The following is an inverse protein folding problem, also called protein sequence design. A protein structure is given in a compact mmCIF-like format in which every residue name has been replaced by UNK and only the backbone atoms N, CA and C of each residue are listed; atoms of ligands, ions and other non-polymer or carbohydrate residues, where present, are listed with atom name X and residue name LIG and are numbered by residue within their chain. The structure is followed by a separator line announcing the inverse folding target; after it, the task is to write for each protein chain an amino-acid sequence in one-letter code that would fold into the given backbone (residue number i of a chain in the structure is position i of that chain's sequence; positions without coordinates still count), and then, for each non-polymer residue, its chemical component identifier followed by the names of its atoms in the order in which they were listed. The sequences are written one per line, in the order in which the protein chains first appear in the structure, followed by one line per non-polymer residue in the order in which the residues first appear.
data_IF_041839181362
#
_entry.id   IF_041839181362
#
_cell.length_a   1.000
_cell.length_b   1.000
_cell.length_c   1.000
_cell.angle_alpha   90.00
_cell.angle_beta   90.00
_cell.angle_gamma   90.00
#
_symmetry.space_group_name_H-M   'P 1'
#
loop_
_entity.id
_entity.type
_entity.pdbx_description
1 polymer ?
#
# COMPACT_ATOMS: atom_id res chain seq x y z
N UNK A 1 -2.12 24.86 -39.46
CA UNK A 1 -1.54 25.67 -38.11
C UNK A 1 -1.70 24.32 -37.23
N UNK A 2 -1.05 23.11 -37.17
CA UNK A 2 -0.88 22.38 -36.36
C UNK A 2 -0.69 22.27 -34.42
N UNK A 3 -1.70 22.31 -34.07
CA UNK A 3 -1.28 21.73 -32.66
C UNK A 3 -2.76 21.17 -32.18
N UNK A 4 -2.93 20.18 -31.18
CA UNK A 4 -3.30 19.38 -30.40
C UNK A 4 -3.56 18.08 -30.32
N UNK A 5 -2.22 17.39 -30.41
CA UNK A 5 -2.11 16.24 -30.43
C UNK A 5 -2.58 16.26 -28.73
N UNK A 6 -3.87 15.23 -28.40
CA UNK A 6 -4.47 15.21 -26.44
C UNK A 6 -3.12 14.65 -25.72
N UNK A 7 -3.44 15.35 -25.07
CA UNK A 7 -1.98 15.84 -23.69
C UNK A 7 -1.93 14.35 -23.34
N UNK A 8 -1.31 13.39 -24.04
CA UNK A 8 -1.34 12.39 -22.87
C UNK A 8 0.23 11.90 -22.15
N UNK A 9 -0.55 12.06 -20.99
CA UNK A 9 0.48 11.92 -19.95
C UNK A 9 1.30 10.53 -19.82
N UNK A 10 2.31 10.90 -19.28
CA UNK A 10 3.59 8.98 -19.81
C UNK A 10 3.78 9.28 -18.03
N UNK A 11 3.50 8.06 -17.83
CA UNK A 11 4.65 7.32 -16.77
C UNK A 11 5.68 6.66 -17.56
N UNK A 12 6.58 7.25 -17.12
CA UNK A 12 8.13 6.61 -17.39
C UNK A 12 8.57 5.63 -16.46
N UNK A 13 8.43 4.25 -17.23
CA UNK A 13 8.97 2.85 -16.38
C UNK A 13 10.04 2.19 -17.05
N UNK A 14 11.05 2.34 -16.46
CA UNK A 14 12.46 1.62 -16.43
C UNK A 14 12.54 0.73 -15.41
N UNK A 15 12.93 -0.54 -16.00
CA UNK A 15 12.89 -1.96 -15.52
C UNK A 15 15.04 -2.08 -15.49
N UNK A 16 15.40 -2.18 -15.22
CA UNK A 16 16.82 -2.76 -14.39
C UNK A 16 16.96 -4.21 -14.47
N UNK A 17 17.69 -4.62 -15.64
CA UNK A 17 17.95 -6.10 -15.15
C UNK A 17 19.20 -6.60 -14.91
N UNK A 18 19.57 -5.56 -14.05
CA UNK A 18 21.45 -6.12 -13.76
C UNK A 18 21.45 -7.25 -13.00
N UNK A 19 20.72 -7.48 -12.06
CA UNK A 19 20.80 -8.72 -11.11
C UNK A 19 18.91 -9.15 -10.67
N UNK A 20 19.13 -10.03 -10.71
CA UNK A 20 18.09 -10.38 -9.46
C UNK A 20 17.77 -10.30 -7.92
N UNK A 21 16.84 -9.75 -7.75
CA UNK A 21 15.96 -9.77 -8.05
C UNK A 21 15.29 -8.19 -9.13
N UNK A 22 14.94 -8.21 -9.97
CA UNK A 22 14.20 -7.57 -11.39
C UNK A 22 14.10 -6.09 -10.38
N UNK A 23 14.19 -5.18 -11.05
CA UNK A 23 14.04 -3.78 -10.41
C UNK A 23 13.20 -3.01 -11.39
N UNK A 24 12.29 -2.43 -10.86
CA UNK A 24 11.18 -1.87 -11.67
C UNK A 24 11.62 0.04 -10.68
N UNK A 25 11.81 0.71 -11.64
CA UNK A 25 11.93 2.42 -11.64
C UNK A 25 10.54 2.69 -12.16
N UNK A 26 9.44 3.74 -11.29
CA UNK A 26 8.30 4.14 -12.18
C UNK A 26 8.38 5.38 -11.91
N UNK A 27 8.42 6.27 -12.88
CA UNK A 27 8.40 8.00 -12.82
C UNK A 27 7.27 8.45 -13.20
N UNK A 28 6.65 9.45 -11.64
CA UNK A 28 5.92 10.12 -11.82
C UNK A 28 5.52 11.68 -11.98
N UNK A 29 4.77 12.18 -12.93
CA UNK A 29 5.29 13.62 -13.07
C UNK A 29 4.71 14.55 -11.77
N UNK A 30 4.47 13.93 -11.00
CA UNK A 30 4.15 14.80 -9.72
C UNK A 30 4.59 13.74 -8.18
N UNK A 31 5.79 14.41 -7.51
CA UNK A 31 5.95 14.07 -6.40
C UNK A 31 4.99 13.27 -4.79
N UNK A 32 4.05 14.66 -5.53
CA UNK A 32 2.62 13.84 -4.44
C UNK A 32 2.05 12.45 -4.69
N UNK A 33 1.92 12.38 -6.15
CA UNK A 33 1.80 11.66 -6.94
C UNK A 33 2.33 9.56 -6.64
N UNK A 34 3.66 10.31 -6.48
CA UNK A 34 4.49 9.31 -6.42
C UNK A 34 4.28 8.87 -5.08
N UNK A 35 4.34 9.56 -4.34
CA UNK A 35 3.86 9.36 -2.54
C UNK A 35 2.94 8.70 -2.42
N UNK A 36 1.89 9.37 -3.29
CA UNK A 36 0.48 8.24 -2.86
C UNK A 36 0.62 6.95 -3.32
N UNK A 37 1.40 6.94 -4.50
CA UNK A 37 1.11 5.50 -4.97
C UNK A 37 2.48 4.73 -4.39
N UNK A 38 3.53 5.32 -3.61
CA UNK A 38 4.09 4.31 -2.96
C UNK A 38 3.54 4.06 -1.70
N UNK A 39 2.58 4.81 -0.75
CA UNK A 39 1.88 4.60 0.28
C UNK A 39 1.06 2.91 -0.17
N UNK A 40 0.55 3.67 -1.27
CA UNK A 40 -0.83 2.60 -1.52
C UNK A 40 -0.38 1.18 -1.90
N UNK A 41 0.84 1.11 -2.27
CA UNK A 41 1.48 -0.43 -2.93
C UNK A 41 2.65 -0.86 -1.68
N UNK A 42 2.84 -0.09 -0.58
CA UNK A 42 4.15 -0.45 0.74
C UNK A 42 3.55 -1.55 1.45
N UNK A 43 2.57 -1.87 1.68
CA UNK A 43 1.99 -3.22 2.20
C UNK A 43 1.72 -4.64 1.52
N UNK A 44 2.32 -4.52 0.47
CA UNK A 44 1.79 -5.24 -0.38
C UNK A 44 3.13 -5.78 -1.72
N UNK A 45 3.88 -4.51 -1.77
CA UNK A 45 5.26 -4.86 -2.54
C UNK A 45 6.59 -4.26 -1.91
N UNK A 46 7.27 -4.96 -2.27
CA UNK A 46 9.00 -4.79 -1.66
C UNK A 46 9.32 -3.17 -2.28
N UNK A 47 9.26 -1.95 -1.89
CA UNK A 47 9.41 -0.99 -2.28
C UNK A 47 10.71 -0.60 -1.36
N UNK A 48 11.52 0.02 -2.69
CA UNK A 48 12.57 0.33 -2.14
C UNK A 48 13.07 1.84 -1.96
N UNK A 49 14.14 2.69 -1.35
CA UNK A 49 14.47 3.73 -1.24
C UNK A 49 14.90 4.26 -2.46
N UNK A 50 13.92 5.41 -2.61
CA UNK A 50 14.16 6.20 -3.83
C UNK A 50 13.76 7.61 -4.10
N UNK A 51 13.84 8.26 -5.10
CA UNK A 51 13.70 9.61 -5.20
C UNK A 51 11.99 10.44 -5.49
N UNK A 52 12.06 11.38 -5.02
CA UNK A 52 10.71 11.99 -4.45
C UNK A 52 9.69 11.91 -5.19
N UNK A 53 10.21 11.81 -6.91
CA UNK A 53 9.49 11.09 -7.77
C UNK A 53 9.19 10.14 -8.89
N UNK A 54 9.93 9.18 -8.02
CA UNK A 54 10.12 8.07 -8.12
C UNK A 54 9.77 6.96 -7.63
N UNK A 55 8.70 5.73 -8.18
CA UNK A 55 8.51 4.84 -7.42
C UNK A 55 9.59 3.58 -7.67
N UNK A 56 10.39 2.76 -6.43
CA UNK A 56 11.35 1.92 -6.80
C UNK A 56 10.90 0.61 -6.15
N UNK A 57 10.63 -0.59 -6.65
CA UNK A 57 10.55 -1.75 -5.99
C UNK A 57 10.97 -2.76 -6.64
N UNK A 58 11.03 -4.11 -5.90
CA UNK A 58 11.80 -5.32 -6.28
C UNK A 58 10.10 -5.70 -7.03
N UNK A 59 10.48 -7.01 -8.37
CA UNK A 59 9.72 -8.02 -8.79
C UNK A 59 9.86 -9.00 -8.16
N UNK A 60 8.68 -9.95 -8.05
CA UNK A 60 8.73 -10.89 -7.38
C UNK A 60 9.21 -11.97 -8.48
N UNK A 61 10.30 -13.02 -7.93
CA UNK A 61 10.65 -13.73 -8.27
C UNK A 61 10.02 -14.96 -9.14
N UNK A 62 8.08 -14.71 -9.18
CA UNK A 62 6.94 -15.48 -10.11
C UNK A 62 7.00 -14.80 -11.32
N UNK A 63 7.82 -13.78 -11.25
CA UNK A 63 8.08 -13.11 -12.52
C UNK A 63 9.02 -14.20 -13.86
N UNK A 64 8.54 -14.38 -14.52
CA UNK A 64 9.26 -15.07 -15.72
C UNK A 64 9.68 -14.47 -16.36
N UNK A 65 8.61 -13.53 -17.57
CA UNK A 65 9.28 -12.81 -18.34
C UNK A 65 8.83 -11.44 -18.79
N UNK A 66 9.20 -10.85 -19.31
CA UNK A 66 8.49 -9.19 -19.60
C UNK A 66 8.69 -8.68 -20.90
N UNK A 67 7.67 -7.98 -21.44
CA UNK A 67 7.70 -8.03 -22.59
C UNK A 67 7.16 -6.15 -22.77
N UNK A 68 7.87 -5.63 -23.35
CA UNK A 68 7.02 -4.28 -23.98
C UNK A 68 6.02 -4.43 -25.45
N UNK A 69 4.97 -4.07 -24.90
CA UNK A 69 3.47 -4.00 -25.64
C UNK A 69 3.00 -2.53 -26.27
N UNK A 70 3.68 -2.36 -27.20
CA UNK A 70 2.59 -1.00 -27.79
C UNK A 70 1.22 -1.19 -28.02
N UNK A 71 0.45 -2.14 -27.96
CA UNK A 71 -0.84 -2.31 -27.98
C UNK A 71 -1.63 -1.93 -26.76
N UNK A 72 -0.57 -2.40 -25.65
CA UNK A 72 -1.32 -1.83 -24.21
C UNK A 72 -0.71 -0.60 -24.13
N UNK A 73 0.56 -0.20 -24.66
CA UNK A 73 1.36 1.15 -24.18
C UNK A 73 2.03 1.12 -22.85
N UNK A 74 2.39 -0.25 -23.16
CA UNK A 74 3.40 -0.66 -21.37
C UNK A 74 4.16 -1.86 -21.74
N UNK A 75 4.29 -2.27 -20.63
CA UNK A 75 4.97 -3.54 -20.26
C UNK A 75 4.56 -4.50 -19.86
N UNK A 76 4.55 -5.66 -20.31
CA UNK A 76 3.96 -6.81 -20.06
C UNK A 76 4.58 -7.44 -18.74
N UNK A 77 4.41 -8.21 -17.65
CA UNK A 77 4.61 -8.96 -16.70
C UNK A 77 4.03 -10.50 -16.92
N UNK A 78 4.94 -11.61 -17.36
CA UNK A 78 4.27 -12.77 -17.03
C UNK A 78 5.01 -13.37 -16.19
N UNK A 79 3.57 -14.20 -15.11
CA UNK A 79 3.61 -14.21 -14.31
C UNK A 79 4.01 -15.87 -14.55
N UNK A 80 4.53 -16.49 -13.16
CA UNK A 80 4.61 -18.64 -13.24
C UNK A 80 2.80 -18.80 -12.74
N UNK A 81 2.36 -18.06 -12.15
CA UNK A 81 1.12 -18.58 -11.32
C UNK A 81 -0.07 -17.58 -11.24
N UNK A 82 -1.02 -17.70 -11.73
CA UNK A 82 -2.17 -16.63 -12.00
C UNK A 82 -2.72 -15.94 -10.85
N UNK A 83 -2.44 -16.40 -9.64
CA UNK A 83 -2.77 -15.86 -7.99
C UNK A 83 -1.59 -14.91 -8.20
N UNK A 84 -0.13 -14.98 -8.29
CA UNK A 84 0.79 -14.23 -7.87
C UNK A 84 0.19 -13.14 -8.99
N UNK A 85 0.15 -12.90 -10.27
CA UNK A 85 -0.40 -12.17 -11.12
C UNK A 85 -1.37 -11.44 -10.17
N UNK A 86 -2.65 -11.79 -10.00
CA UNK A 86 -3.53 -11.41 -9.68
C UNK A 86 -3.13 -10.36 -8.20
N UNK A 87 -2.14 -10.89 -7.29
CA UNK A 87 -1.60 -10.30 -6.37
C UNK A 87 -0.89 -9.05 -6.53
N UNK A 88 -0.94 -8.90 -8.12
CA UNK A 88 0.20 -7.65 -8.16
C UNK A 88 -0.67 -6.91 -9.09
N UNK A 89 -1.64 -6.86 -9.40
CA UNK A 89 -2.45 -5.82 -10.05
C UNK A 89 -2.81 -4.38 -8.74
N UNK A 90 -2.85 -3.35 -9.56
CA UNK A 90 -3.21 -2.38 -8.64
C UNK A 90 -3.67 -1.45 -9.91
N UNK A 91 -3.47 0.25 -9.08
CA UNK A 91 -3.93 1.64 -9.95
C UNK A 91 -3.11 1.40 -10.94
N UNK A 92 -1.74 1.02 -11.13
CA UNK A 92 -0.90 1.21 -12.39
C UNK A 92 -0.45 0.12 -12.59
N UNK A 93 -0.40 -0.80 -12.14
CA UNK A 93 -0.18 -2.78 -13.18
C UNK A 93 -1.64 -3.12 -13.07
N UNK A 94 -2.15 -3.23 -14.31
CA UNK A 94 -2.91 -3.44 -14.80
C UNK A 94 -3.33 -4.77 -15.42
N UNK A 95 -4.68 -5.90 -14.78
CA UNK A 95 -4.33 -7.50 -15.87
C UNK A 95 -4.35 -7.60 -17.25
N UNK A 96 -4.16 -8.11 -18.14
CA UNK A 96 -4.39 -8.35 -19.42
C UNK A 96 -5.18 -9.04 -19.53
N UNK A 97 -6.11 -8.39 -20.31
CA UNK A 97 -8.01 -8.84 -20.59
C UNK A 97 -7.37 -10.40 -20.74
N UNK A 98 -7.97 -11.56 -20.60
CA UNK A 98 -8.60 -13.20 -21.23
C UNK A 98 -6.73 -13.86 -21.31
N UNK A 99 -6.02 -13.18 -20.03
CA UNK A 99 -4.36 -14.28 -19.72
C UNK A 99 -3.98 -13.75 -18.09
N UNK A 100 -5.02 -14.48 -17.78
CA UNK A 100 -4.77 -14.57 -15.72
C UNK A 100 -3.50 -14.69 -15.33
N UNK A 101 -2.47 -14.73 -16.26
CA UNK A 101 -1.19 -15.09 -15.66
C UNK A 101 -0.43 -13.84 -15.99
N UNK A 102 -0.91 -12.81 -16.91
CA UNK A 102 -0.06 -11.54 -17.31
C UNK A 102 -1.07 -10.31 -16.23
N UNK A 103 -0.02 -9.22 -16.50
CA UNK A 103 -0.28 -8.12 -15.58
C UNK A 103 0.55 -6.57 -16.49
N UNK A 104 0.27 -5.76 -16.56
CA UNK A 104 1.38 -5.11 -17.75
C UNK A 104 1.07 -3.19 -16.60
N UNK A 105 2.59 -3.09 -16.65
CA UNK A 105 2.43 -1.28 -16.38
C UNK A 105 2.46 -0.39 -17.10
N UNK A 106 1.25 -0.02 -16.85
CA UNK A 106 0.79 1.04 -18.29
C UNK A 106 1.86 2.15 -18.24
N UNK A 107 1.84 2.88 -19.40
CA UNK A 107 2.96 3.59 -19.60
C UNK A 107 2.19 5.06 -20.16
N UNK A 108 1.33 4.72 -20.85
CA UNK A 108 0.37 6.02 -21.77
C UNK A 108 -0.83 6.15 -21.30
N UNK A 109 -1.21 7.31 -20.36
CA UNK A 109 -2.32 7.70 -19.38
C UNK A 109 -3.01 8.74 -20.49
N UNK A 110 -4.52 8.57 -20.15
CA UNK A 110 -5.52 9.92 -21.24
C UNK A 110 -5.41 10.29 -20.01
N UNK A 111 -6.03 12.02 -20.11
CA UNK A 111 -6.37 12.91 -18.74
C UNK A 111 -6.96 12.26 -18.18
N UNK A 112 -8.41 11.55 -18.64
CA UNK A 112 -9.21 11.16 -18.00
C UNK A 112 -8.82 10.29 -16.80
N UNK A 113 -8.49 9.31 -17.45
CA UNK A 113 -7.31 8.18 -16.56
C UNK A 113 -6.37 8.60 -15.72
N UNK A 114 -5.71 9.26 -16.16
CA UNK A 114 -4.66 9.79 -14.59
C UNK A 114 -5.30 11.18 -13.91
N UNK A 115 -6.61 11.63 -14.18
CA UNK A 115 -7.40 12.17 -13.26
C UNK A 115 -7.95 10.80 -12.45
N UNK A 116 -8.44 9.87 -12.64
CA UNK A 116 -8.73 9.07 -12.26
C UNK A 116 -7.80 8.23 -11.34
N UNK A 117 -6.92 8.02 -11.51
CA UNK A 117 -5.54 7.28 -10.58
C UNK A 117 -5.37 8.46 -9.67
N UNK A 118 -5.15 9.70 -9.74
CA UNK A 118 -4.88 10.46 -9.01
C UNK A 118 -5.81 10.93 -7.90
N UNK A 119 -7.35 11.27 -8.52
CA UNK A 119 -8.26 10.71 -7.08
C UNK A 119 -8.39 9.29 -6.61
N UNK A 120 -8.17 8.48 -7.13
CA UNK A 120 -8.22 7.04 -6.62
C UNK A 120 -7.22 6.70 -5.03
N UNK A 121 -5.87 7.46 -5.91
CA UNK A 121 -5.01 7.52 -4.94
C UNK A 121 -4.32 8.58 -3.57
N UNK A 122 -5.34 9.86 -3.85
CA UNK A 122 -5.77 10.28 -2.93
C UNK A 122 -6.75 9.91 -1.47
N UNK A 123 -7.53 9.35 -2.34
CA UNK A 123 -9.29 8.53 -1.36
C UNK A 123 -8.14 7.73 -0.38
N UNK A 124 -7.53 6.45 -0.83
CA UNK A 124 -6.82 5.58 -0.26
C UNK A 124 -5.82 6.16 0.71
N UNK A 125 -4.86 7.47 0.09
CA UNK A 125 -4.23 8.02 1.28
C UNK A 125 -5.03 8.54 2.34
N UNK A 126 -6.26 9.29 2.17
CA UNK A 126 -6.94 10.00 3.42
C UNK A 126 -7.99 8.33 4.17
N UNK A 127 -8.44 7.77 3.64
CA UNK A 127 -8.41 6.32 4.23
C UNK A 127 -7.37 5.54 5.14
N UNK A 128 -6.01 5.51 4.66
CA UNK A 128 -5.17 5.15 5.20
C UNK A 128 -5.17 6.13 6.62
N UNK A 129 -5.27 7.36 6.40
CA UNK A 129 -5.07 8.46 7.84
C UNK A 129 -5.96 8.63 8.82
N UNK A 130 -7.72 8.33 8.17
CA UNK A 130 -8.48 7.56 9.00
C UNK A 130 -8.43 6.63 9.94
N UNK A 131 -7.87 5.29 9.16
CA UNK A 131 -7.29 4.09 9.94
C UNK A 131 -6.77 4.34 11.18
N UNK A 132 -5.75 5.03 10.77
CA UNK A 132 -4.10 5.25 11.26
C UNK A 132 -4.46 6.09 12.66
N UNK A 133 -5.82 6.95 12.28
CA UNK A 133 -6.59 7.85 13.70
C UNK A 133 -7.33 7.21 14.54
N UNK A 134 -8.14 6.31 13.91
CA UNK A 134 -9.26 5.42 14.69
C UNK A 134 -8.89 5.07 15.55
N UNK A 135 -9.25 5.55 17.30
CA UNK A 135 -8.77 5.08 18.01
C UNK A 135 -9.51 3.56 18.46
N UNK A 136 -8.91 2.55 19.03
CA UNK A 136 -9.05 1.37 18.64
C UNK A 136 -10.35 1.85 20.00
N UNK A 137 -11.68 0.86 19.18
CA UNK A 137 -12.94 0.72 20.22
C UNK A 137 -12.63 0.54 21.65
N UNK A 138 -12.94 1.31 22.51
CA UNK A 138 -12.27 0.91 23.91
C UNK A 138 -12.51 -0.72 24.19
N UNK A 139 -11.56 -1.60 24.56
CA UNK A 139 -12.29 -2.60 25.40
C UNK A 139 -12.98 -2.65 26.56
N UNK A 140 -14.13 -3.36 26.41
CA UNK A 140 -15.32 -3.52 27.28
C UNK A 140 -15.22 -3.11 28.85
N UNK A 141 -16.14 -2.14 29.00
CA UNK A 141 -16.28 -1.76 31.11
C UNK A 141 -16.09 -3.42 31.35
N UNK A 142 -15.11 -3.36 32.41
CA UNK A 142 -15.16 -4.22 33.34
C UNK A 142 -16.50 -4.63 33.91
N UNK A 143 -16.59 -5.93 34.44
CA UNK A 143 -18.06 -6.21 34.98
C UNK A 143 -18.06 -6.55 36.35
N UNK A 144 -19.16 -5.43 36.39
CA UNK A 144 -19.04 -4.81 37.83
C UNK A 144 -19.80 -5.95 38.44
N UNK A 145 -19.19 -6.84 39.50
CA UNK A 145 -19.61 -7.90 40.30
C UNK A 145 -18.39 -8.30 41.41
N UNK A 146 -19.28 -7.65 42.59
CA UNK A 146 -18.46 -7.87 43.89
C UNK A 146 -19.69 -7.31 45.04
N UNK A 147 -21.06 -7.17 45.01
CA UNK A 147 -21.76 -7.08 46.71
C UNK A 147 -22.02 -8.61 47.50
N UNK A 148 -20.70 -8.70 48.14
CA UNK A 148 -21.02 -9.34 49.91
C UNK A 148 -20.48 -8.77 50.79
N UNK A 149 -21.76 -7.68 51.62
CA UNK A 149 -21.30 -7.62 53.09
C UNK A 149 -21.11 -8.94 53.96
N UNK A 150 -20.60 -8.87 55.32
CA UNK A 150 -21.22 -8.85 56.09
C UNK A 150 -19.82 -9.35 57.64
N UNK A 151 -20.46 -8.54 58.53
CA UNK A 151 -20.28 -8.48 60.00
C UNK A 151 -19.06 -9.50 60.69
N UNK A 152 -18.23 -8.18 61.47
CA UNK A 152 -17.42 -8.42 62.75
C UNK A 152 -17.05 -9.35 63.28
N UNK A 153 -15.65 -8.93 64.48
CA UNK A 153 -14.99 -9.93 65.31
C UNK A 153 -14.00 -10.88 65.25
N UNK A 154 -13.21 -10.07 64.90
CA UNK A 154 -11.86 -10.58 66.71
C UNK A 154 -11.03 -9.64 66.77
N UNK A 155 -10.62 -9.19 68.19
CA UNK A 155 -9.40 -8.41 68.10
C UNK A 155 -9.22 -9.98 69.08
N UNK A 156 -8.05 -9.94 69.99
CA UNK A 156 -6.85 -8.36 70.62
C UNK A 156 -5.16 -8.88 70.49
N UNK A 157 -4.55 -8.29 70.10
CA UNK A 157 -3.36 -8.13 71.26
C UNK A 157 -2.51 -6.81 71.17
N UNK A 158 -2.48 -5.89 72.00
CA UNK A 158 -1.21 -5.85 73.42
C UNK A 158 -0.13 -5.61 73.50
N UNK A 159 0.18 -4.06 73.16
CA UNK A 159 1.89 -4.03 74.15
C UNK A 159 2.44 -3.12 73.48
N UNK A 160 2.75 -2.08 73.87
CA UNK A 160 4.32 -1.25 74.35
C UNK A 160 5.52 -0.15 73.50
N UNK A 161 5.87 0.85 74.31
CA UNK A 161 6.53 1.56 74.20
C UNK A 161 7.13 2.42 72.53
N UNK A 162 7.41 3.91 72.55
CA UNK A 162 7.58 4.81 73.81
C UNK A 162 8.07 6.16 72.94
N UNK A 163 8.12 7.13 74.15
CA UNK A 163 8.69 8.54 73.61
C UNK A 163 7.91 9.23 72.85
N UNK A 164 7.53 10.03 72.66
CA UNK A 164 8.16 11.72 73.69
C UNK A 164 6.97 12.24 74.50
#
# INVERSE_FOLDING_TARGET
MSSKAGDTRRLTVFIRVTRMPLRVDIEFPDSDLARCYRQSIERSKKVLPGESFAVRMELPSSVVDLEMSQSLGGIIMHFDKDYDAKMWVDDVCRPVNGKPKQVYFKQYWSDAEFAKLRSTLEKKRDQAYEEGNARPDRAGQPPNTALHSTSSDNQPAIFRRGRS
#
